data_IF_454016652387
#
_entry.id   IF_454016652387
#
_cell.length_a   1.000
_cell.length_b   1.000
_cell.length_c   1.000
_cell.angle_alpha   90.00
_cell.angle_beta   90.00
_cell.angle_gamma   90.00
#
_symmetry.space_group_name_H-M   'P 1'
#
loop_
_entity.id
_entity.type
_entity.pdbx_description
1 polymer ?
#
# COMPACT_ATOMS: atom_id res chain seq x y z
N UNK A 1 4.08 -8.89 -21.73
CA UNK A 1 3.40 -7.42 -21.11
C UNK A 1 4.13 -6.33 -20.86
N UNK A 2 4.70 -5.11 -21.52
CA UNK A 2 5.85 -4.27 -21.42
C UNK A 2 5.20 -3.47 -19.84
N UNK A 3 6.72 -2.66 -19.69
CA UNK A 3 6.29 -1.44 -19.09
C UNK A 3 5.24 -0.16 -19.31
N UNK A 4 5.82 -0.23 -20.62
CA UNK A 4 4.95 0.87 -21.47
C UNK A 4 3.34 0.63 -21.18
N UNK A 5 2.84 -0.19 -21.26
CA UNK A 5 1.39 -0.97 -21.20
C UNK A 5 1.08 -0.60 -19.71
N UNK A 6 1.73 -0.63 -18.66
CA UNK A 6 0.91 -1.08 -17.36
C UNK A 6 1.18 0.81 -17.11
N UNK A 7 1.91 1.44 -17.62
CA UNK A 7 2.31 3.20 -17.64
C UNK A 7 0.53 4.08 -18.28
N UNK A 8 0.50 3.32 -19.09
CA UNK A 8 -0.64 3.46 -19.95
C UNK A 8 -1.99 3.13 -19.38
N UNK A 9 -2.06 1.88 -18.75
CA UNK A 9 -3.37 2.02 -18.13
C UNK A 9 -3.61 2.71 -16.31
N UNK A 10 -1.75 3.28 -16.21
CA UNK A 10 -2.19 4.35 -15.15
C UNK A 10 -2.17 5.50 -15.52
N UNK A 11 -2.17 6.11 -16.96
CA UNK A 11 -2.45 7.43 -17.41
C UNK A 11 -3.99 7.51 -17.60
N UNK A 12 -4.28 6.48 -17.80
CA UNK A 12 -5.86 5.86 -17.96
C UNK A 12 -6.69 6.36 -16.98
N UNK A 13 -6.43 5.57 -15.48
CA UNK A 13 -6.30 5.34 -14.29
C UNK A 13 -7.01 6.80 -13.93
N UNK A 14 -5.97 7.89 -14.11
CA UNK A 14 -5.76 9.27 -13.04
C UNK A 14 -6.74 10.15 -14.41
N UNK A 15 -6.74 9.56 -15.49
CA UNK A 15 -7.51 10.95 -16.33
C UNK A 15 -9.37 10.52 -15.66
N UNK A 16 -9.53 8.86 -15.61
CA UNK A 16 -11.18 8.92 -15.17
C UNK A 16 -11.05 9.52 -13.41
N UNK A 17 -9.86 9.22 -12.91
CA UNK A 17 -9.71 10.24 -11.56
C UNK A 17 -10.08 11.60 -11.20
N UNK A 18 -9.76 12.11 -12.24
CA UNK A 18 -9.94 13.42 -12.82
C UNK A 18 -11.48 14.14 -12.57
N UNK A 19 -11.96 13.05 -13.49
CA UNK A 19 -13.61 13.40 -14.08
C UNK A 19 -14.77 13.07 -12.75
N UNK A 20 -13.63 12.47 -12.12
CA UNK A 20 -14.87 11.85 -10.35
C UNK A 20 -14.05 11.76 -9.07
N UNK A 21 -13.75 13.04 -8.95
CA UNK A 21 -12.97 13.50 -7.63
C UNK A 21 -13.32 13.12 -6.10
N UNK A 22 -14.83 13.21 -5.92
CA UNK A 22 -15.64 13.22 -5.05
C UNK A 22 -15.71 11.33 -5.07
N UNK A 23 -15.74 10.56 -5.76
CA UNK A 23 -15.77 8.97 -5.94
C UNK A 23 -14.61 8.72 -5.85
N UNK A 24 -13.32 8.58 -6.51
CA UNK A 24 -12.46 7.98 -6.24
C UNK A 24 -11.52 7.84 -5.14
N UNK A 25 -10.83 6.63 -4.65
CA UNK A 25 -10.12 7.22 -3.90
C UNK A 25 -8.39 7.56 -4.29
N UNK A 26 -7.00 6.23 -3.60
CA UNK A 26 -5.89 6.61 -4.57
C UNK A 26 -5.97 5.84 -5.80
N UNK A 27 -5.06 5.45 -6.93
CA UNK A 27 -4.66 4.84 -7.76
C UNK A 27 -3.91 3.51 -6.72
N UNK A 28 -3.89 2.38 -6.72
CA UNK A 28 -3.70 1.73 -6.43
C UNK A 28 -2.60 0.48 -7.11
N UNK A 29 -1.10 0.66 -7.54
CA UNK A 29 -0.23 -0.13 -8.20
C UNK A 29 0.70 -1.21 -7.33
N UNK A 30 0.38 -2.29 -7.96
CA UNK A 30 0.69 -3.43 -7.19
C UNK A 30 1.88 -3.85 -7.72
N UNK A 31 2.76 -4.31 -7.69
CA UNK A 31 3.82 -4.51 -8.22
C UNK A 31 4.69 -6.08 -7.87
N UNK A 32 5.58 -6.73 -8.97
CA UNK A 32 6.07 -7.93 -8.06
C UNK A 32 7.36 -7.44 -7.16
N UNK A 33 7.61 -8.71 -5.99
CA UNK A 33 8.76 -8.00 -5.31
C UNK A 33 10.16 -7.47 -6.00
N UNK A 34 10.55 -6.39 -5.69
CA UNK A 34 11.89 -5.93 -6.16
C UNK A 34 11.78 -4.87 -7.81
N UNK A 35 10.27 -4.84 -7.99
CA UNK A 35 10.14 -4.06 -9.38
C UNK A 35 9.54 -2.69 -8.94
N UNK A 36 8.99 -2.15 -7.57
CA UNK A 36 8.74 -1.34 -7.15
C UNK A 36 9.70 -0.22 -7.53
N UNK A 37 10.55 -0.32 -7.58
CA UNK A 37 11.75 1.02 -6.99
C UNK A 37 11.85 1.45 -9.28
N UNK A 38 11.64 0.04 -9.91
CA UNK A 38 11.27 0.39 -11.29
C UNK A 38 10.37 0.93 -11.73
N UNK A 39 9.17 0.71 -10.88
CA UNK A 39 7.74 0.87 -11.17
C UNK A 39 7.97 2.34 -10.74
N UNK A 40 8.81 3.10 -9.63
CA UNK A 40 8.65 4.49 -9.23
C UNK A 40 9.14 5.28 -9.98
N UNK A 41 10.54 4.91 -10.62
CA UNK A 41 11.24 5.61 -11.53
C UNK A 41 10.59 6.10 -12.81
N UNK A 42 9.98 5.10 -13.08
CA UNK A 42 8.95 5.01 -14.67
C UNK A 42 7.53 6.04 -14.53
N UNK A 43 7.31 5.84 -13.21
CA UNK A 43 6.03 7.04 -12.57
C UNK A 43 6.83 8.55 -12.83
N UNK A 44 7.93 8.73 -12.03
CA UNK A 44 8.83 9.92 -12.19
C UNK A 44 8.93 10.24 -13.72
N UNK A 45 9.65 9.44 -14.51
CA UNK A 45 9.70 9.63 -15.91
C UNK A 45 8.38 10.09 -16.46
N UNK A 46 7.23 9.43 -16.38
CA UNK A 46 6.21 9.92 -17.24
C UNK A 46 4.93 10.91 -16.32
N UNK A 47 5.53 11.30 -15.24
CA UNK A 47 4.85 11.97 -14.43
C UNK A 47 5.12 12.98 -14.03
N UNK A 48 5.82 14.05 -14.85
CA UNK A 48 6.41 15.67 -14.34
C UNK A 48 5.84 15.61 -12.84
N UNK A 49 6.40 16.76 -12.05
CA UNK A 49 5.70 17.40 -10.47
C UNK A 49 4.24 18.62 -11.05
N UNK A 50 5.04 19.40 -12.41
CA UNK A 50 4.16 20.17 -13.07
C UNK A 50 2.85 19.35 -13.21
N UNK A 51 2.67 18.22 -13.69
CA UNK A 51 1.21 17.74 -13.72
C UNK A 51 0.49 17.24 -12.28
N UNK A 52 1.04 17.64 -11.21
CA UNK A 52 0.29 17.69 -10.10
C UNK A 52 -0.36 16.74 -9.65
N UNK A 53 0.02 15.07 -9.72
CA UNK A 53 -0.23 14.02 -9.19
C UNK A 53 0.52 13.36 -8.30
N UNK A 54 0.67 13.43 -7.06
CA UNK A 54 1.30 12.73 -6.24
C UNK A 54 0.99 12.12 -5.65
N UNK A 55 2.31 11.19 -5.60
CA UNK A 55 2.76 9.33 -5.60
C UNK A 55 3.36 9.60 -4.13
N UNK A 56 2.68 8.13 -3.62
CA UNK A 56 3.50 7.33 -2.71
C UNK A 56 4.17 6.37 -2.61
N UNK A 57 5.26 5.77 -2.02
CA UNK A 57 5.57 4.43 -1.06
C UNK A 57 5.60 3.79 -0.28
N UNK A 58 4.96 3.28 -0.25
CA UNK A 58 4.32 2.55 1.30
C UNK A 58 5.83 1.76 2.10
N UNK A 59 7.00 1.30 1.16
CA UNK A 59 7.99 0.49 2.04
C UNK A 59 8.94 1.58 2.01
N UNK A 60 8.89 3.24 1.74
CA UNK A 60 9.46 4.12 2.31
C UNK A 60 9.45 4.24 3.45
N UNK A 61 10.46 4.70 4.39
CA UNK A 61 10.74 4.35 6.02
C UNK A 61 10.15 6.49 6.58
N UNK A 62 10.43 6.91 4.90
CA UNK A 62 10.00 8.60 5.61
C UNK A 62 8.71 8.86 5.29
N UNK A 63 7.37 7.83 4.64
CA UNK A 63 6.32 9.13 4.34
C UNK A 63 5.54 8.37 5.45
N UNK A 64 4.73 9.22 6.33
CA UNK A 64 4.03 9.17 7.18
C UNK A 64 2.55 8.89 7.05
N UNK A 65 2.31 7.91 7.64
CA UNK A 65 1.42 6.84 7.36
C UNK A 65 0.26 7.51 7.01
N UNK A 66 -0.09 8.70 8.08
CA UNK A 66 -1.30 9.51 7.95
C UNK A 66 -1.45 10.47 6.50
N UNK A 67 -0.11 10.46 6.24
CA UNK A 67 -0.41 11.52 4.84
C UNK A 67 -0.45 10.61 3.65
N UNK A 68 -0.11 8.98 3.71
CA UNK A 68 -0.49 8.37 2.96
C UNK A 68 -1.79 8.35 1.90
N UNK A 69 -2.25 8.89 2.42
CA UNK A 69 -4.13 8.84 1.93
C UNK A 69 -4.03 10.72 0.81
N UNK A 70 -3.10 11.42 0.73
CA UNK A 70 -3.20 12.48 0.36
C UNK A 70 -2.60 12.09 -1.04
N UNK A 71 -2.22 11.11 -1.50
CA UNK A 71 -1.36 10.70 -2.38
C UNK A 71 -2.32 10.12 -3.52
N UNK A 72 -2.08 10.74 -4.55
CA UNK A 72 -3.16 10.11 -5.76
C UNK A 72 -3.07 8.71 -6.33
N UNK A 73 -1.29 8.48 -6.28
CA UNK A 73 -1.29 6.87 -6.53
C UNK A 73 -0.16 6.40 -5.34
N UNK A 74 -0.48 5.10 -5.24
CA UNK A 74 0.56 4.15 -4.02
C UNK A 74 0.90 3.25 -4.57
N UNK A 75 2.38 2.82 -4.62
CA UNK A 75 2.70 2.02 -5.41
C UNK A 75 3.40 0.86 -4.42
N UNK A 76 3.17 -0.16 -3.99
CA UNK A 76 3.88 -1.63 -3.51
C UNK A 76 3.55 -3.19 -4.08
N UNK A 77 4.73 -3.48 -3.15
CA UNK A 77 5.42 -4.72 -3.52
C UNK A 77 3.65 -6.04 -3.37
N UNK A 78 3.76 -6.59 -3.97
CA UNK A 78 3.24 -8.04 -3.40
C UNK A 78 3.54 -8.31 -1.87
N UNK A 79 4.86 -8.87 -1.95
CA UNK A 79 5.01 -9.00 -0.30
C UNK A 79 4.73 -7.78 0.53
N UNK A 80 5.00 -6.56 0.44
CA UNK A 80 4.42 -5.20 1.53
C UNK A 80 3.00 -5.88 2.18
N UNK A 81 2.13 -5.76 0.85
CA UNK A 81 0.43 -6.74 0.98
C UNK A 81 0.17 -7.65 1.82
N UNK A 82 0.89 -8.55 1.28
CA UNK A 82 0.97 -9.73 2.18
C UNK A 82 1.15 -9.51 3.20
N UNK A 83 2.39 -9.19 4.02
CA UNK A 83 2.87 -8.79 5.17
C UNK A 83 1.26 -8.01 5.74
N UNK A 84 1.15 -6.93 5.66
CA UNK A 84 -0.30 -6.15 6.03
C UNK A 84 -1.54 -6.88 6.13
N UNK A 85 -1.50 -7.65 5.23
CA UNK A 85 -2.72 -8.58 5.21
C UNK A 85 -2.93 -9.52 6.50
N UNK A 86 -1.19 -9.91 6.68
CA UNK A 86 -1.42 -10.81 7.86
C UNK A 86 -1.19 -10.17 9.13
N UNK A 87 -0.39 -9.18 8.71
CA UNK A 87 -0.47 -8.29 10.30
C UNK A 87 -2.51 -7.88 10.82
N UNK A 88 -3.03 -7.91 9.75
CA UNK A 88 -4.58 -7.54 10.01
C UNK A 88 -5.14 -8.94 10.48
N UNK A 89 -4.84 -10.11 10.20
CA UNK A 89 -5.54 -11.53 10.35
C UNK A 89 -4.88 -11.65 12.27
N UNK A 90 -3.83 -11.58 11.90
CA UNK A 90 -2.76 -11.82 13.52
C UNK A 90 -3.99 -10.50 14.40
N UNK A 91 -3.81 -9.41 14.01
CA UNK A 91 -4.08 -8.73 15.19
C UNK A 91 -5.99 -9.17 15.30
N UNK A 92 -6.97 -9.61 14.30
CA UNK A 92 -7.95 -9.91 14.54
C UNK A 92 -8.12 -11.10 15.44
N UNK A 93 -6.98 -11.95 15.04
CA UNK A 93 -6.72 -13.66 16.33
C UNK A 93 -6.70 -12.65 17.72
N UNK A 94 -5.70 -11.69 17.51
CA UNK A 94 -5.15 -11.17 19.28
C UNK A 94 -6.88 -10.66 19.78
N UNK A 95 -7.49 -9.91 19.04
CA UNK A 95 -8.65 -9.24 19.42
C UNK A 95 -9.09 -10.70 20.16
N UNK A 96 -9.69 -11.48 18.99
CA UNK A 96 -10.51 -12.61 19.80
C UNK A 96 -10.18 -13.39 20.94
N UNK A 97 -8.71 -13.82 20.64
CA UNK A 97 -8.02 -14.54 22.14
C UNK A 97 -8.20 -13.82 22.90
N UNK A 98 -8.09 -12.36 23.37
CA UNK A 98 -8.01 -11.44 24.10
C UNK A 98 -10.02 -11.18 24.74
N UNK A 99 -10.87 -11.44 23.99
CA UNK A 99 -12.17 -11.45 24.51
C UNK A 99 -12.26 -12.96 24.78
N UNK A 100 -11.82 -13.62 24.09
CA UNK A 100 -11.91 -15.25 24.59
C UNK A 100 -11.62 -15.27 26.23
N UNK A 101 -10.33 -15.10 26.13
CA UNK A 101 -9.21 -15.41 27.16
C UNK A 101 -8.82 -14.45 28.39
N UNK A 102 -8.93 -13.16 28.18
CA UNK A 102 -8.47 -11.95 28.84
C UNK A 102 -7.43 -11.97 28.46
N UNK A 103 -6.86 -10.80 28.29
CA UNK A 103 -6.03 -9.73 28.03
C UNK A 103 -4.84 -10.60 28.49
N UNK A 104 -4.60 -10.74 30.15
CA UNK A 104 -2.89 -11.61 30.34
C UNK A 104 -2.84 -12.91 30.25
N UNK A 105 -3.80 -13.75 29.84
CA UNK A 105 -3.47 -15.21 29.40
C UNK A 105 -3.14 -14.76 27.51
N UNK A 106 -3.86 -14.23 26.69
CA UNK A 106 -3.23 -13.80 25.62
C UNK A 106 -1.82 -13.33 25.41
N UNK A 107 -1.41 -12.31 26.33
CA UNK A 107 -0.38 -12.01 26.32
C UNK A 107 0.90 -13.22 26.37
N UNK A 108 0.58 -14.25 27.14
CA UNK A 108 1.90 -15.35 27.60
C UNK A 108 1.32 -15.82 25.84
N UNK A 109 0.16 -16.18 25.27
CA UNK A 109 0.29 -16.73 24.61
C UNK A 109 1.01 -16.34 22.95
N UNK A 110 0.92 -15.10 23.08
CA UNK A 110 2.09 -14.58 22.07
C UNK A 110 3.35 -14.48 21.97
N UNK A 111 3.69 -14.78 23.54
CA UNK A 111 5.32 -14.68 24.12
C UNK A 111 6.02 -15.84 23.04
N UNK A 112 5.06 -17.28 23.51
CA UNK A 112 5.49 -18.33 23.31
C UNK A 112 6.01 -18.90 21.84
N UNK A 113 5.55 -18.13 21.20
CA UNK A 113 5.60 -18.18 19.68
C UNK A 113 6.84 -17.66 19.07
N UNK A 114 7.61 -16.61 19.99
CA UNK A 114 9.01 -15.98 19.36
C UNK A 114 9.76 -16.46 20.10
N UNK A 115 10.41 -17.70 20.22
CA UNK A 115 10.97 -18.63 20.69
C UNK A 115 11.23 -19.71 19.74
#
# INVERSE_FOLDING_TARGET
MGLEESIQALVAAIRVKRTMPTRSGFNAVVTRAGCDLQCVDEIKRHFKPEHHTPYSFPDDLGVDKNCRLQYNIVVSSCNFRMAKYQDLVNFAVFCHATASYGVDETRKMCRTKLE
#
